data_IF_658160452156
#
_entry.id   IF_658160452156
#
_cell.length_a   1.000
_cell.length_b   1.000
_cell.length_c   1.000
_cell.angle_alpha   90.00
_cell.angle_beta   90.00
_cell.angle_gamma   90.00
#
_symmetry.space_group_name_H-M   'P 1'
#
loop_
_entity.id
_entity.type
_entity.pdbx_description
1 polymer ?
#
# COMPACT_ATOMS: atom_id res chain seq x y z
N UNK A 1 32.04 18.13 -15.43
CA UNK A 1 30.58 17.70 -14.01
C UNK A 1 30.86 16.33 -14.68
N UNK A 2 31.54 16.03 -13.39
CA UNK A 2 31.48 14.18 -13.07
C UNK A 2 30.37 14.05 -12.83
N UNK A 3 29.71 13.02 -13.89
CA UNK A 3 28.11 12.11 -13.75
C UNK A 3 27.96 11.66 -11.82
N UNK A 4 27.29 11.67 -11.58
CA UNK A 4 26.77 10.92 -10.21
C UNK A 4 27.15 9.60 -9.74
N UNK A 5 28.59 10.11 -9.25
CA UNK A 5 29.70 8.84 -9.35
C UNK A 5 28.68 7.89 -8.28
N UNK A 6 28.25 6.53 -7.93
CA UNK A 6 27.84 6.27 -7.09
C UNK A 6 28.17 5.85 -5.85
N UNK A 7 27.49 7.24 -5.13
CA UNK A 7 28.10 7.23 -3.19
C UNK A 7 27.32 6.63 -2.52
N UNK A 8 27.93 5.32 -1.96
CA UNK A 8 27.21 4.58 -0.95
C UNK A 8 26.33 5.33 0.10
N UNK A 9 25.59 4.82 -0.01
CA UNK A 9 23.79 4.97 0.82
C UNK A 9 24.25 4.43 2.05
N UNK A 10 24.62 3.63 2.55
CA UNK A 10 24.60 2.88 4.09
C UNK A 10 26.42 2.99 4.08
N UNK A 11 27.14 3.61 4.94
CA UNK A 11 27.90 3.53 5.33
C UNK A 11 28.35 3.43 6.97
N UNK A 12 27.15 2.50 8.03
CA UNK A 12 27.23 3.08 9.01
C UNK A 12 27.04 1.71 9.26
N UNK A 13 26.50 0.87 8.61
CA UNK A 13 26.24 -0.73 8.81
C UNK A 13 27.40 -1.71 8.48
N UNK A 14 27.64 -2.86 9.02
CA UNK A 14 27.18 -3.44 10.40
C UNK A 14 27.89 -1.96 11.69
N UNK A 15 28.83 -1.94 11.70
CA UNK A 15 29.42 -1.40 11.96
C UNK A 15 29.55 0.10 12.12
N UNK A 16 29.70 1.16 12.99
CA UNK A 16 30.26 2.66 12.44
C UNK A 16 31.90 2.56 12.92
N UNK A 17 32.43 3.69 11.84
CA UNK A 17 33.68 4.07 11.65
C UNK A 17 33.98 5.08 13.21
N UNK A 18 35.30 5.21 13.25
CA UNK A 18 35.51 6.44 14.18
C UNK A 18 35.63 7.87 13.73
N UNK A 19 35.18 8.62 14.97
CA UNK A 19 34.77 9.96 14.60
C UNK A 19 35.59 10.63 13.56
N UNK A 20 36.75 10.66 14.29
CA UNK A 20 37.90 11.42 13.13
C UNK A 20 37.79 10.51 11.24
N UNK A 21 37.40 9.13 11.35
CA UNK A 21 37.40 8.79 9.92
C UNK A 21 36.16 9.48 8.96
N UNK A 22 34.89 9.83 9.88
CA UNK A 22 33.49 10.24 8.85
C UNK A 22 34.08 11.67 9.17
N UNK A 23 35.08 12.53 9.84
CA UNK A 23 35.31 14.33 10.14
C UNK A 23 36.10 14.21 8.61
N UNK A 24 37.32 13.02 8.59
CA UNK A 24 37.99 13.65 6.99
C UNK A 24 37.10 13.09 5.61
N UNK A 25 36.15 11.62 6.03
CA UNK A 25 35.02 11.60 5.06
C UNK A 25 34.21 13.11 4.84
N UNK A 26 33.45 13.47 5.10
CA UNK A 26 33.03 14.43 5.33
C UNK A 26 33.70 15.93 4.84
N UNK A 27 34.48 16.27 5.27
CA UNK A 27 35.50 16.99 4.55
C UNK A 27 36.32 16.85 3.61
N UNK A 28 36.36 15.65 2.72
CA UNK A 28 37.02 15.20 1.51
C UNK A 28 35.89 14.97 0.51
N UNK A 29 34.70 14.65 0.91
CA UNK A 29 33.57 14.64 -0.18
C UNK A 29 32.34 15.57 0.68
N UNK A 30 32.18 16.48 0.42
CA UNK A 30 30.63 16.90 1.30
C UNK A 30 29.71 16.58 0.94
N UNK A 31 29.64 16.17 -0.04
CA UNK A 31 27.91 15.38 -0.86
C UNK A 31 27.82 14.03 0.32
N UNK A 32 28.57 13.55 0.92
CA UNK A 32 28.55 12.75 1.66
C UNK A 32 28.03 12.88 3.08
N UNK A 33 27.67 14.20 3.44
CA UNK A 33 27.90 15.04 4.92
C UNK A 33 26.18 14.24 5.60
N UNK A 34 25.74 14.07 5.18
CA UNK A 34 23.86 12.94 5.55
C UNK A 34 24.31 11.62 5.75
N UNK A 35 24.88 11.17 5.05
CA UNK A 35 25.44 9.45 5.40
C UNK A 35 26.29 9.62 7.21
N UNK A 36 27.07 10.44 6.94
CA UNK A 36 28.14 10.80 8.35
C UNK A 36 26.96 11.35 9.28
N UNK A 37 26.04 11.92 8.82
CA UNK A 37 25.22 12.52 9.79
C UNK A 37 24.68 11.49 11.00
N UNK A 38 24.06 10.36 9.80
CA UNK A 38 23.06 9.27 10.15
C UNK A 38 24.21 8.64 11.26
N UNK A 39 25.37 8.46 10.87
CA UNK A 39 26.70 7.50 11.46
C UNK A 39 26.25 8.40 12.90
N UNK A 40 26.74 9.68 12.86
CA UNK A 40 27.18 10.37 14.24
C UNK A 40 25.86 10.29 14.89
N UNK A 41 24.43 9.91 14.54
CA UNK A 41 22.92 9.87 15.02
C UNK A 41 23.36 8.21 15.88
N UNK A 42 23.87 6.95 14.85
CA UNK A 42 24.09 5.67 15.18
C UNK A 42 24.91 5.87 16.09
N UNK A 43 26.28 6.53 16.33
CA UNK A 43 27.50 6.00 17.48
C UNK A 43 27.47 7.22 18.31
N UNK A 44 26.51 8.44 18.47
CA UNK A 44 26.40 9.40 19.17
C UNK A 44 27.47 10.73 19.03
N UNK A 45 28.19 10.48 17.98
CA UNK A 45 28.94 11.67 17.85
C UNK A 45 28.70 13.26 17.52
N UNK A 46 27.72 13.57 18.82
CA UNK A 46 27.28 14.64 18.54
C UNK A 46 28.40 16.35 18.77
N UNK A 47 29.98 16.38 18.46
CA UNK A 47 30.58 16.81 18.13
C UNK A 47 30.85 17.31 16.74
N UNK A 48 30.91 15.90 15.93
CA UNK A 48 30.85 16.04 14.71
C UNK A 48 29.62 16.68 14.15
N UNK A 49 28.43 15.73 14.59
CA UNK A 49 27.53 16.19 14.23
C UNK A 49 26.65 17.70 13.91
N UNK A 50 27.33 18.21 14.83
CA UNK A 50 27.31 19.61 15.21
C UNK A 50 27.85 20.20 13.94
N UNK A 51 29.43 20.01 13.70
CA UNK A 51 30.14 20.21 12.80
C UNK A 51 29.74 20.53 10.90
N UNK A 52 28.58 19.49 11.00
CA UNK A 52 28.32 18.82 9.85
C UNK A 52 27.65 20.12 9.07
N UNK A 53 27.24 20.62 10.15
CA UNK A 53 25.80 21.86 9.57
C UNK A 53 24.66 21.96 8.70
N UNK A 54 24.26 20.55 8.86
CA UNK A 54 22.74 19.70 8.19
C UNK A 54 21.67 20.46 8.63
N UNK A 55 20.58 20.55 7.87
CA UNK A 55 19.32 20.02 8.05
C UNK A 55 18.27 19.15 9.13
N UNK A 56 17.69 19.75 9.72
CA UNK A 56 16.97 18.94 10.56
C UNK A 56 16.02 17.78 9.58
N UNK A 57 16.99 16.82 9.71
CA UNK A 57 16.66 15.58 8.74
C UNK A 57 15.50 14.57 9.64
N UNK A 58 14.70 14.18 9.17
CA UNK A 58 13.77 12.90 9.86
C UNK A 58 14.51 11.46 9.98
N UNK A 59 15.03 11.60 9.27
CA UNK A 59 15.72 10.01 9.24
C UNK A 59 16.76 9.76 10.09
N UNK A 60 17.97 10.94 10.12
CA UNK A 60 18.84 11.17 11.09
C UNK A 60 18.08 11.45 12.76
N UNK A 61 16.61 12.00 12.52
CA UNK A 61 16.18 11.97 13.79
C UNK A 61 15.74 10.79 14.24
N UNK A 62 15.43 10.00 13.62
CA UNK A 62 14.94 8.81 13.84
C UNK A 62 15.66 7.56 13.95
N UNK A 63 16.66 7.17 13.80
CA UNK A 63 18.04 6.96 14.09
C UNK A 63 18.62 7.40 15.64
N UNK A 64 19.12 8.63 15.38
CA UNK A 64 19.49 9.17 17.07
C UNK A 64 18.66 8.78 17.89
N UNK A 65 17.09 8.95 17.70
CA UNK A 65 15.69 8.53 18.53
C UNK A 65 15.90 7.14 19.30
N UNK A 66 16.41 5.84 18.56
CA UNK A 66 16.69 4.55 18.33
C UNK A 66 17.48 4.58 19.31
N UNK A 67 18.64 4.60 18.47
CA UNK A 67 20.11 4.70 19.42
C UNK A 67 20.52 5.08 20.54
N UNK A 68 19.52 6.27 21.22
CA UNK A 68 19.33 7.01 22.40
C UNK A 68 19.02 6.25 23.72
N UNK A 69 19.67 4.68 23.54
CA UNK A 69 19.43 4.40 25.14
C UNK A 69 20.10 4.55 26.00
N UNK A 70 20.29 4.01 27.47
CA UNK A 70 21.09 4.59 28.74
C UNK A 70 22.74 4.37 27.83
N UNK A 71 23.05 4.12 27.40
CA UNK A 71 24.64 3.93 26.87
C UNK A 71 24.64 4.34 25.94
N UNK A 72 23.94 5.59 25.72
CA UNK A 72 24.45 6.72 24.17
C UNK A 72 23.85 7.70 24.38
N UNK A 73 24.27 8.55 25.33
CA UNK A 73 23.88 10.00 25.72
C UNK A 73 23.98 11.19 24.17
N UNK A 74 25.04 10.49 23.60
CA UNK A 74 25.15 11.57 22.53
C UNK A 74 24.06 11.53 21.37
N UNK A 75 23.52 10.12 21.68
CA UNK A 75 22.87 9.92 20.51
C UNK A 75 21.32 10.87 20.72
N UNK A 76 20.81 10.47 21.89
CA UNK A 76 19.70 11.37 22.48
C UNK A 76 19.85 13.01 22.58
N UNK A 77 21.44 13.35 22.95
CA UNK A 77 21.68 14.54 22.24
C UNK A 77 21.53 15.35 21.24
N UNK A 78 21.76 14.53 20.23
CA UNK A 78 21.17 14.77 18.64
C UNK A 78 19.97 15.02 17.96
N UNK A 79 18.97 13.37 18.69
CA UNK A 79 17.74 13.95 18.61
C UNK A 79 17.03 15.23 19.26
N UNK A 80 17.65 15.47 20.10
CA UNK A 80 16.98 16.66 21.10
C UNK A 80 17.36 18.03 19.91
N UNK A 81 18.86 17.72 19.69
CA UNK A 81 18.64 19.35 18.84
C UNK A 81 18.40 19.47 17.34
N UNK A 82 17.47 18.42 16.61
CA UNK A 82 17.24 18.47 15.27
C UNK A 82 15.64 18.59 15.80
N UNK A 83 15.06 18.01 17.10
CA UNK A 83 13.49 18.06 17.14
C UNK A 83 13.33 19.29 17.66
N UNK A 84 14.34 20.57 18.05
CA UNK A 84 13.80 21.62 18.73
C UNK A 84 14.24 22.38 17.76
N UNK A 85 14.75 21.63 16.36
CA UNK A 85 14.35 23.03 15.21
C UNK A 85 13.10 22.72 14.49
N UNK A 86 12.84 23.71 13.83
CA UNK A 86 12.13 23.60 12.78
C UNK A 86 12.40 24.67 11.39
N UNK A 87 11.57 24.25 10.38
CA UNK A 87 11.19 23.21 9.81
C UNK A 87 11.96 21.47 10.05
N UNK A 88 11.30 21.00 9.16
CA UNK A 88 11.66 19.72 9.39
C UNK A 88 11.91 19.64 7.59
N UNK A 89 13.00 18.14 7.44
CA UNK A 89 13.43 17.96 6.08
C UNK A 89 13.53 16.30 5.91
N UNK A 90 12.90 16.00 4.69
CA UNK A 90 12.79 14.90 4.46
C UNK A 90 14.36 14.15 3.02
N UNK A 91 15.26 14.63 4.01
CA UNK A 91 16.65 14.51 3.09
C UNK A 91 17.30 13.11 2.67
N UNK A 92 17.12 12.26 3.17
CA UNK A 92 17.27 11.14 3.30
C UNK A 92 16.44 10.18 2.55
N UNK A 93 16.29 9.83 1.81
CA UNK A 93 15.61 8.59 1.26
C UNK A 93 15.69 7.43 1.12
N UNK A 94 14.92 6.44 1.91
CA UNK A 94 15.63 4.74 2.49
C UNK A 94 14.99 3.68 1.27
N UNK A 95 13.84 4.29 0.29
CA UNK A 95 13.24 3.59 -0.20
C UNK A 95 14.17 3.79 -1.83
N UNK A 96 14.87 5.10 -1.91
CA UNK A 96 15.34 5.44 -3.84
C UNK A 96 17.14 5.56 -2.95
N UNK A 97 17.11 5.22 -1.96
CA UNK A 97 18.74 4.85 -1.33
C UNK A 97 18.92 6.48 -2.06
N UNK A 98 18.75 7.30 -2.01
CA UNK A 98 18.89 9.00 -2.36
C UNK A 98 19.51 9.98 -1.48
N UNK A 99 20.31 11.15 -1.92
CA UNK A 99 20.11 12.32 -0.60
C UNK A 99 19.78 13.59 -1.47
N UNK A 100 18.77 14.24 -1.24
CA UNK A 100 18.04 15.43 -1.86
C UNK A 100 18.88 16.74 -1.27
N UNK A 101 19.91 17.30 -2.23
CA UNK A 101 20.59 18.29 -1.30
C UNK A 101 20.16 20.00 -2.14
N UNK A 102 18.73 19.43 -3.21
CA UNK A 102 19.28 20.40 -3.85
C UNK A 102 17.87 21.56 -3.51
N UNK A 103 16.92 19.97 -3.19
CA UNK A 103 14.89 20.77 -3.00
C UNK A 103 14.61 19.89 -2.10
N UNK A 104 15.14 19.91 -0.83
CA UNK A 104 14.63 18.93 0.06
C UNK A 104 13.11 19.11 0.75
N UNK A 105 12.27 18.24 0.67
CA UNK A 105 11.29 18.53 1.12
C UNK A 105 10.59 18.55 2.29
N UNK A 106 10.05 19.48 2.74
CA UNK A 106 9.77 20.08 3.91
C UNK A 106 8.29 18.87 4.77
N UNK A 107 8.62 18.23 5.12
CA UNK A 107 7.61 17.58 6.34
C UNK A 107 7.39 18.25 7.50
N UNK A 108 5.64 17.69 8.27
CA UNK A 108 5.35 17.92 9.71
C UNK A 108 6.30 17.19 11.06
N UNK A 109 6.97 16.47 10.86
CA UNK A 109 7.87 15.51 11.83
C UNK A 109 7.89 14.82 11.38
N UNK A 110 8.28 13.71 12.64
CA UNK A 110 8.73 12.37 12.64
C UNK A 110 7.55 11.45 12.41
N UNK A 111 7.80 10.72 11.36
CA UNK A 111 7.02 9.76 10.91
C UNK A 111 6.99 8.16 10.61
N UNK A 112 8.24 7.72 11.33
CA UNK A 112 8.61 6.61 11.47
C UNK A 112 8.73 5.61 10.48
N UNK A 113 9.40 6.46 9.33
CA UNK A 113 9.25 5.72 7.76
C UNK A 113 10.67 5.66 7.47
N UNK A 114 11.78 5.17 8.52
CA UNK A 114 13.17 4.98 7.93
C UNK A 114 13.22 3.72 8.62
N UNK A 115 14.45 3.28 7.59
CA UNK A 115 15.21 2.44 8.29
C UNK A 115 16.02 2.06 9.30
N UNK A 116 16.05 2.28 10.45
CA UNK A 116 16.79 2.29 11.60
C UNK A 116 17.98 1.22 11.55
N UNK A 117 19.12 1.66 12.11
CA UNK A 117 20.02 0.21 11.95
C UNK A 117 19.95 -1.16 12.57
N UNK A 118 18.96 -1.03 13.94
CA UNK A 118 18.56 -2.52 14.40
C UNK A 118 17.37 -2.97 13.16
N UNK A 119 17.12 -2.23 12.38
CA UNK A 119 16.50 -3.18 11.59
C UNK A 119 17.04 -3.51 9.91
N UNK A 120 18.03 -3.51 9.81
CA UNK A 120 18.75 -3.50 8.86
C UNK A 120 19.81 -5.40 9.71
N UNK A 121 20.07 -5.70 10.77
CA UNK A 121 19.92 -6.44 11.63
C UNK A 121 19.05 -7.48 11.55
N UNK A 122 17.88 -7.33 10.72
CA UNK A 122 16.47 -8.54 10.65
C UNK A 122 17.53 -9.10 9.62
N UNK A 123 17.56 -10.20 9.28
CA UNK A 123 18.00 -10.66 8.03
C UNK A 123 16.85 -12.12 7.93
N UNK A 124 16.87 -13.07 7.14
CA UNK A 124 16.39 -13.81 6.25
C UNK A 124 17.16 -14.87 5.32
N UNK A 125 16.59 -15.99 5.55
CA UNK A 125 17.34 -17.08 4.49
C UNK A 125 16.90 -17.17 3.28
N UNK A 126 17.62 -17.45 2.21
CA UNK A 126 17.00 -17.86 0.73
C UNK A 126 16.50 -18.90 1.20
N UNK A 127 15.35 -19.17 0.22
CA UNK A 127 14.63 -20.63 -0.13
C UNK A 127 14.69 -20.98 -1.23
N UNK A 128 14.03 -21.83 -1.92
CA UNK A 128 13.69 -22.41 -3.48
C UNK A 128 13.97 -20.77 -4.06
N UNK A 129 14.92 -20.88 -5.02
CA UNK A 129 15.44 -20.22 -6.43
C UNK A 129 14.78 -20.42 -7.23
N UNK A 130 13.49 -19.87 -7.79
CA UNK A 130 12.87 -20.38 -8.74
C UNK A 130 13.55 -19.14 -10.13
N UNK A 131 14.36 -20.12 -11.26
CA UNK A 131 15.10 -19.09 -11.92
C UNK A 131 13.60 -18.81 -12.77
N UNK A 132 13.51 -17.50 -13.68
CA UNK A 132 12.64 -17.24 -14.46
C UNK A 132 12.32 -18.20 -15.46
N UNK A 133 11.47 -19.25 -15.47
CA UNK A 133 11.25 -20.33 -16.71
C UNK A 133 10.19 -19.33 -17.57
N UNK A 134 11.16 -19.09 -17.74
CA UNK A 134 10.87 -18.29 -19.02
C UNK A 134 12.26 -17.65 -20.29
N UNK A 135 12.83 -18.17 -21.62
CA UNK A 135 13.80 -17.76 -21.99
C UNK A 135 13.19 -16.24 -22.96
N UNK A 136 13.35 -14.85 -22.45
CA UNK A 136 12.93 -13.98 -22.87
C UNK A 136 14.01 -12.92 -21.82
N UNK A 137 15.09 -13.62 -22.35
CA UNK A 137 16.32 -12.28 -21.59
C UNK A 137 16.80 -11.62 -22.42
N UNK A 138 15.83 -11.03 -23.46
CA UNK A 138 15.49 -10.07 -24.52
C UNK A 138 13.86 -9.33 -24.14
N UNK A 139 13.91 -8.33 -23.10
CA UNK A 139 12.63 -7.23 -23.71
C UNK A 139 13.47 -6.49 -22.74
N UNK A 140 13.44 -5.32 -23.46
CA UNK A 140 13.85 -3.85 -23.60
C UNK A 140 14.56 -3.08 -22.06
N UNK A 141 15.30 -2.22 -22.12
CA UNK A 141 17.07 -2.03 -22.13
C UNK A 141 16.27 -0.59 -20.92
N UNK A 142 15.15 -0.37 -20.30
CA UNK A 142 15.20 0.42 -19.49
C UNK A 142 15.31 -0.24 -17.81
N UNK A 143 14.81 -1.05 -17.29
CA UNK A 143 15.94 -1.57 -15.97
C UNK A 143 16.22 -2.49 -15.83
N UNK A 144 17.26 -3.17 -15.26
CA UNK A 144 17.75 -4.11 -15.17
C UNK A 144 16.83 -5.28 -13.74
N UNK A 145 16.28 -6.22 -14.70
CA UNK A 145 15.63 -6.82 -13.67
C UNK A 145 16.64 -7.91 -12.38
N UNK A 146 16.25 -7.58 -11.57
CA UNK A 146 16.90 -8.51 -10.60
C UNK A 146 17.02 -10.26 -11.03
N UNK A 147 18.74 -10.97 -10.60
CA UNK A 147 18.61 -12.18 -11.30
C UNK A 147 17.73 -13.12 -10.57
N UNK A 148 17.39 -12.79 -9.49
CA UNK A 148 16.49 -13.75 -8.55
C UNK A 148 15.32 -12.77 -8.45
N UNK A 149 14.16 -13.13 -8.86
CA UNK A 149 12.64 -13.11 -8.35
C UNK A 149 11.82 -13.76 -7.16
N UNK A 150 12.75 -14.47 -7.04
CA UNK A 150 11.57 -15.40 -6.38
C UNK A 150 13.25 -16.18 -4.96
N UNK A 151 12.74 -16.68 -3.65
CA UNK A 151 13.37 -17.51 -2.77
C UNK A 151 13.92 -16.68 -1.41
N UNK A 152 13.03 -14.84 -1.64
CA UNK A 152 13.18 -14.50 -0.32
C UNK A 152 11.89 -13.48 -0.32
N UNK A 153 11.84 -12.77 1.02
CA UNK A 153 10.56 -11.64 1.00
C UNK A 153 11.43 -10.34 0.30
N UNK A 154 10.97 -9.84 -0.62
CA UNK A 154 11.63 -8.38 -0.66
C UNK A 154 11.07 -7.53 0.17
N UNK A 155 12.43 -6.76 0.75
CA UNK A 155 12.73 -5.46 1.81
C UNK A 155 11.86 -4.11 1.73
N UNK A 156 11.44 -3.53 1.51
CA UNK A 156 10.80 -1.97 1.42
C UNK A 156 11.59 -1.64 1.63
N UNK A 157 12.55 -2.03 2.73
CA UNK A 157 13.95 -0.87 2.59
C UNK A 157 14.98 -1.15 2.13
N UNK A 158 15.77 -1.59 0.76
CA UNK A 158 17.12 -2.35 0.69
C UNK A 158 18.27 -1.95 0.69
N UNK A 159 18.34 -1.26 2.09
CA UNK A 159 19.39 -0.13 2.28
C UNK A 159 20.95 -1.00 2.07
N UNK A 160 20.74 -2.31 2.68
CA UNK A 160 22.28 -2.99 2.50
C UNK A 160 22.29 -3.72 1.09
N UNK A 161 20.98 -3.60 0.35
CA UNK A 161 21.37 -4.21 -1.23
C UNK A 161 21.10 -4.74 -1.66
N UNK A 162 21.37 -6.11 -0.72
CA UNK A 162 21.54 -7.78 -0.69
C UNK A 162 19.73 -8.26 0.20
N UNK A 163 18.48 -7.31 0.28
CA UNK A 163 17.78 -7.60 0.61
C UNK A 163 17.70 -8.57 2.30
N UNK A 164 18.66 -8.31 2.62
CA UNK A 164 19.49 -8.62 4.56
C UNK A 164 19.18 -10.54 4.41
N UNK A 165 19.66 -10.88 3.16
CA UNK A 165 19.91 -12.34 2.53
C UNK A 165 20.75 -12.73 3.41
N UNK A 166 21.01 -13.96 4.25
CA UNK A 166 21.84 -14.67 4.90
C UNK A 166 21.50 -16.27 5.26
N UNK A 167 22.14 -16.79 5.91
CA UNK A 167 22.09 -18.25 5.77
C UNK A 167 21.24 -18.77 7.04
N UNK A 168 20.99 -17.55 7.60
CA UNK A 168 19.33 -17.99 8.89
C UNK A 168 18.77 -16.40 9.01
N UNK A 169 17.42 -17.10 10.21
CA UNK A 169 15.91 -15.74 10.08
C UNK A 169 16.35 -15.25 11.26
N UNK A 170 16.78 -13.83 11.31
CA UNK A 170 16.56 -13.56 12.33
C UNK A 170 15.03 -12.62 13.32
N UNK A 171 15.03 -12.86 14.38
CA UNK A 171 13.16 -12.23 14.75
C UNK A 171 13.51 -10.73 15.46
N UNK A 172 12.68 -9.92 15.00
CA UNK A 172 12.35 -8.74 15.09
C UNK A 172 12.09 -8.51 16.58
N UNK A 173 13.29 -8.21 17.33
CA UNK A 173 13.36 -7.88 18.77
C UNK A 173 13.16 -6.57 19.11
N UNK A 174 12.49 -5.54 17.71
CA UNK A 174 12.56 -3.89 18.09
C UNK A 174 10.94 -3.90 19.15
N UNK A 175 11.68 -2.70 19.85
CA UNK A 175 10.56 -2.13 21.13
C UNK A 175 9.68 -1.07 20.13
N UNK A 176 8.88 -1.50 20.32
CA UNK A 176 7.31 -0.11 20.06
C UNK A 176 6.05 0.26 20.86
N UNK A 177 6.47 1.72 21.29
CA UNK A 177 5.54 1.99 21.85
C UNK A 177 3.89 1.54 21.38
N UNK A 178 2.74 1.87 22.18
CA UNK A 178 1.88 1.81 22.24
C UNK A 178 0.74 2.51 21.13
N UNK A 179 0.33 2.10 20.24
CA UNK A 179 -0.43 3.20 19.35
C UNK A 179 -1.52 3.30 19.10
N UNK A 180 -2.38 2.37 19.99
CA UNK A 180 -3.72 2.16 20.29
C UNK A 180 -4.35 3.75 20.67
N UNK A 181 -4.02 4.40 21.33
CA UNK A 181 -4.08 5.80 21.44
C UNK A 181 -3.81 6.66 20.25
N UNK A 182 -3.41 6.38 19.21
CA UNK A 182 -3.50 7.04 18.47
C UNK A 182 -4.31 6.65 16.61
N UNK A 183 -5.10 6.05 17.12
CA UNK A 183 -5.80 5.05 15.99
C UNK A 183 -7.81 6.05 16.11
N UNK A 184 -7.54 6.74 17.15
CA UNK A 184 -8.83 7.56 17.63
C UNK A 184 -8.25 9.04 18.00
N UNK A 185 -6.93 9.43 17.95
CA UNK A 185 -6.64 10.82 18.57
C UNK A 185 -5.84 11.71 17.50
N UNK A 186 -6.24 12.95 17.06
CA UNK A 186 -5.29 13.18 16.68
C UNK A 186 -3.98 13.04 16.52
N UNK A 187 -2.74 13.16 14.82
CA UNK A 187 -1.68 12.67 15.20
C UNK A 187 -0.86 13.74 15.94
N UNK A 188 -0.07 13.14 17.07
CA UNK A 188 1.27 13.80 17.23
C UNK A 188 2.41 14.94 16.43
N UNK A 189 2.77 15.51 16.52
CA UNK A 189 3.59 16.29 15.32
C UNK A 189 5.16 15.17 15.07
N UNK A 190 5.36 14.80 16.14
CA UNK A 190 6.59 13.55 16.29
C UNK A 190 5.70 12.17 16.43
N UNK A 191 5.50 11.52 15.70
CA UNK A 191 4.81 10.00 16.02
C UNK A 191 5.98 9.28 17.46
N UNK A 192 5.49 8.56 18.56
CA UNK A 192 6.29 7.78 19.07
C UNK A 192 7.12 6.53 18.14
N UNK A 193 7.71 5.82 18.89
CA UNK A 193 8.95 4.58 17.85
C UNK A 193 7.23 3.36 17.45
N UNK A 194 6.70 3.65 16.73
CA UNK A 194 5.40 2.92 16.25
C UNK A 194 5.20 1.85 15.49
N UNK A 195 5.15 0.90 14.92
CA UNK A 195 4.74 0.01 13.56
C UNK A 195 3.54 0.83 13.14
N UNK A 196 3.81 1.58 12.02
CA UNK A 196 2.59 2.32 11.73
C UNK A 196 1.98 1.62 10.51
N UNK A 197 1.90 0.04 10.16
CA UNK A 197 1.25 -0.49 9.31
C UNK A 197 -0.03 -0.63 9.92
N UNK A 198 -0.64 -0.70 11.03
CA UNK A 198 -2.17 -0.71 11.08
C UNK A 198 -2.41 0.81 10.74
N UNK A 199 -1.79 2.11 11.66
CA UNK A 199 -2.16 3.51 11.49
C UNK A 199 -2.55 3.67 10.12
N UNK A 200 -1.83 3.33 9.01
CA UNK A 200 -2.36 3.62 7.53
C UNK A 200 -2.96 2.77 7.36
N UNK A 201 -3.42 1.39 7.46
CA UNK A 201 -4.51 0.54 7.18
C UNK A 201 -6.02 1.61 7.74
N UNK A 202 -5.83 1.78 8.89
CA UNK A 202 -6.67 2.41 9.64
C UNK A 202 -7.34 3.92 8.90
N UNK A 203 -6.71 4.57 8.78
CA UNK A 203 -6.52 5.96 8.19
C UNK A 203 -7.41 5.57 6.30
N UNK A 204 -6.68 4.56 5.84
CA UNK A 204 -7.44 4.36 4.36
C UNK A 204 -8.40 3.95 4.30
N UNK A 205 -8.97 2.67 5.71
CA UNK A 205 -10.32 1.90 5.76
C UNK A 205 -11.27 3.04 6.14
N UNK A 206 -11.26 3.89 7.08
CA UNK A 206 -12.05 4.99 7.07
C UNK A 206 -11.84 5.85 6.64
N UNK A 207 -11.67 6.52 5.53
CA UNK A 207 -11.29 7.14 3.81
C UNK A 207 -10.66 8.63 4.75
N UNK A 208 -9.74 9.24 5.78
CA UNK A 208 -9.62 9.57 6.25
C UNK A 208 -8.15 10.01 5.29
N UNK A 209 -8.50 10.97 4.48
CA UNK A 209 -7.53 11.62 3.50
C UNK A 209 -5.97 12.51 4.39
N UNK A 210 -6.66 13.82 5.55
CA UNK A 210 -5.56 13.66 5.68
C UNK A 210 -4.62 12.76 6.74
N UNK A 211 -4.91 12.01 7.15
CA UNK A 211 -4.27 11.41 8.39
C UNK A 211 -3.96 10.23 7.27
N UNK A 212 -3.99 9.83 5.79
CA UNK A 212 -3.78 8.83 5.21
C UNK A 212 -2.85 9.49 4.28
N UNK A 213 -2.52 10.49 4.43
CA UNK A 213 -1.84 11.66 3.07
C UNK A 213 -0.59 11.59 3.90
N UNK A 214 -0.44 11.67 5.51
CA UNK A 214 0.75 11.95 6.20
C UNK A 214 1.49 10.56 6.38
N UNK A 215 0.46 9.39 6.88
CA UNK A 215 0.86 8.40 6.94
C UNK A 215 1.65 7.33 6.23
N UNK A 216 0.99 7.64 4.69
CA UNK A 216 1.22 6.80 3.90
C UNK A 216 2.71 6.77 3.00
N UNK A 217 2.91 5.31 2.52
CA UNK A 217 4.21 5.14 2.20
C UNK A 217 4.00 5.65 0.52
N UNK A 218 5.89 6.19 -0.24
CA UNK A 218 5.28 5.80 -1.65
C UNK A 218 4.45 4.16 -2.11
N UNK A 219 3.62 4.79 -3.20
CA UNK A 219 2.75 3.63 -3.60
C UNK A 219 3.40 2.92 -4.49
N UNK A 220 3.15 1.42 -5.19
CA UNK A 220 3.63 0.40 -5.60
C UNK A 220 5.48 0.23 -5.49
N UNK A 221 6.13 0.93 -4.36
CA UNK A 221 7.35 0.33 -3.76
C UNK A 221 7.24 -0.89 -2.80
N UNK A 222 7.07 -1.70 -2.97
CA UNK A 222 7.06 -3.32 -2.42
C UNK A 222 5.94 -3.06 -0.90
N UNK A 223 5.58 -2.22 -0.66
CA UNK A 223 5.32 -1.75 0.85
C UNK A 223 3.86 -2.19 0.97
N UNK A 224 2.95 -2.78 0.82
CA UNK A 224 1.61 -2.58 0.95
C UNK A 224 0.44 -3.37 0.67
N UNK A 225 0.51 -4.54 0.34
CA UNK A 225 -0.12 -6.12 0.16
C UNK A 225 -1.59 -6.03 1.10
N UNK A 226 -1.31 -4.99 2.02
CA UNK A 226 -2.51 -5.13 3.04
C UNK A 226 -3.08 -3.90 2.85
N UNK A 227 -2.66 -2.80 2.35
CA UNK A 227 -3.14 -1.14 2.41
C UNK A 227 -3.88 -1.37 1.29
N UNK A 228 -4.21 -1.86 -0.04
CA UNK A 228 -4.93 -2.05 -1.46
C UNK A 228 -6.49 -2.53 -0.32
N UNK A 229 -6.53 -3.60 0.15
CA UNK A 229 -7.69 -3.48 0.82
C UNK A 229 -8.50 -2.81 1.71
N UNK A 230 -7.61 -1.83 2.11
CA UNK A 230 -8.10 -0.77 3.21
C UNK A 230 -7.88 0.00 2.13
N UNK A 231 -7.59 0.50 1.10
CA UNK A 231 -8.31 1.58 0.81
C UNK A 231 -8.82 1.33 -0.52
N UNK A 232 -9.30 -0.01 -0.93
CA UNK A 232 -10.47 -0.14 -1.81
C UNK A 232 -11.72 -0.07 -0.52
N UNK A 233 -11.59 -1.05 0.49
CA UNK A 233 -12.80 -0.03 1.32
C UNK A 233 -13.00 0.98 1.92
N UNK A 234 -12.12 2.08 2.05
CA UNK A 234 -12.11 3.44 2.21
C UNK A 234 -13.04 4.01 1.35
N UNK A 235 -12.34 3.84 -0.37
CA UNK A 235 -13.21 4.00 -1.91
C UNK A 235 -14.35 3.83 -1.59
N UNK A 236 -14.75 2.87 -1.25
CA UNK A 236 -16.48 1.79 -1.05
C UNK A 236 -17.23 3.04 -0.41
N UNK A 237 -16.37 2.89 1.07
CA UNK A 237 -17.30 3.87 2.23
C UNK A 237 -17.17 5.22 2.11
N UNK A 238 -16.28 5.74 1.91
CA UNK A 238 -15.91 7.26 2.20
C UNK A 238 -16.12 8.23 0.59
N UNK A 239 -17.30 8.78 -0.59
CA UNK A 239 -16.95 9.28 -1.35
C UNK A 239 -15.62 10.70 -1.70
N UNK A 240 -15.97 11.49 -1.35
CA UNK A 240 -15.32 12.24 -0.76
C UNK A 240 -13.46 11.89 -1.25
N UNK A 241 -13.13 10.84 -0.18
CA UNK A 241 -11.99 9.59 0.16
C UNK A 241 -11.75 9.35 -1.52
N UNK A 242 -12.88 8.57 -2.07
CA UNK A 242 -12.72 7.99 -3.47
C UNK A 242 -12.29 9.11 -4.70
N UNK A 243 -12.70 10.60 -3.95
CA UNK A 243 -12.53 11.87 -4.99
C UNK A 243 -11.35 11.72 -5.14
N UNK A 244 -10.80 12.09 -4.03
CA UNK A 244 -9.46 12.43 -3.44
C UNK A 244 -8.45 11.14 -4.16
N UNK A 245 -8.69 9.71 -4.12
CA UNK A 245 -8.16 9.10 -4.46
C UNK A 245 -8.32 8.56 -5.88
N UNK A 246 -8.95 9.26 -6.74
CA UNK A 246 -9.33 9.68 -8.11
C UNK A 246 -8.21 10.22 -8.83
N UNK A 247 -7.69 10.64 -8.13
CA UNK A 247 -6.62 12.59 -8.60
C UNK A 247 -5.19 12.05 -8.45
N UNK A 248 -5.27 10.98 -7.38
CA UNK A 248 -3.68 10.18 -7.59
C UNK A 248 -3.25 9.48 -8.61
N UNK A 249 -2.09 9.65 -9.21
CA UNK A 249 -1.91 8.85 -10.79
C UNK A 249 -1.72 7.12 -10.25
N UNK A 250 -0.92 7.01 -9.32
CA UNK A 250 -0.08 5.89 -8.84
C UNK A 250 -1.23 4.77 -8.45
N UNK A 251 -2.55 5.49 -7.87
CA UNK A 251 -3.54 4.54 -7.89
C UNK A 251 -4.49 4.20 -8.69
N UNK A 252 -4.23 4.89 -10.00
CA UNK A 252 -5.00 4.66 -11.20
C UNK A 252 -4.48 3.51 -11.94
N UNK A 253 -2.93 2.82 -11.93
CA UNK A 253 -2.36 1.87 -11.84
C UNK A 253 -2.41 0.96 -11.06
N UNK A 254 -3.23 0.69 -10.05
CA UNK A 254 -3.76 -0.55 -9.69
C UNK A 254 -5.56 -0.44 -10.15
N UNK A 255 -5.58 -1.60 -10.60
CA UNK A 255 -7.19 -2.36 -11.18
C UNK A 255 -7.79 -2.29 -10.40
N UNK A 256 -7.50 -2.87 -8.81
CA UNK A 256 -8.73 -3.20 -8.29
C UNK A 256 -9.06 -1.91 -7.36
N UNK A 257 -7.97 -0.57 -7.08
CA UNK A 257 -8.79 0.71 -6.80
C UNK A 257 -9.14 1.18 -7.65
N UNK A 258 -9.02 1.20 -8.88
CA UNK A 258 -9.80 1.59 -9.56
C UNK A 258 -11.17 1.32 -9.98
N UNK A 259 -11.60 0.15 -9.83
CA UNK A 259 -13.07 -0.58 -10.03
C UNK A 259 -13.67 0.15 -8.70
N UNK A 260 -12.67 -0.12 -7.75
CA UNK A 260 -13.39 0.32 -6.61
C UNK A 260 -13.62 1.71 -6.77
N UNK A 261 -13.10 2.99 -7.10
CA UNK A 261 -13.21 4.24 -6.99
C UNK A 261 -14.60 4.18 -8.38
N UNK A 262 -14.65 3.68 -9.10
CA UNK A 262 -15.77 3.74 -10.46
C UNK A 262 -16.75 3.03 -10.37
N UNK A 263 -17.10 2.24 -9.28
CA UNK A 263 -18.42 1.74 -8.10
C UNK A 263 -18.86 2.46 -7.47
N UNK A 264 -17.85 3.43 -6.78
CA UNK A 264 -17.87 4.15 -6.00
C UNK A 264 -18.24 5.56 -6.65
N UNK A 265 -18.21 6.05 -7.38
CA UNK A 265 -19.29 6.76 -8.38
C UNK A 265 -20.17 6.72 -8.82
N UNK A 266 -20.65 5.50 -9.54
CA UNK A 266 -21.67 5.15 -9.71
C UNK A 266 -22.75 4.80 -8.39
N UNK A 267 -22.37 4.28 -7.15
CA UNK A 267 -23.25 4.37 -5.85
C UNK A 267 -23.45 6.14 -5.50
N UNK A 268 -23.03 7.18 -6.04
CA UNK A 268 -23.00 8.61 -5.76
C UNK A 268 -23.63 9.03 -7.40
N UNK A 269 -24.80 8.30 -8.07
CA UNK A 269 -25.05 8.75 -8.58
C UNK A 269 -24.36 9.64 -9.88
N UNK A 270 -23.01 9.17 -10.26
CA UNK A 270 -21.69 9.36 -11.24
C UNK A 270 -21.69 8.05 -12.13
N UNK A 271 -21.96 8.29 -13.27
CA UNK A 271 -21.54 7.80 -14.76
C UNK A 271 -20.45 7.69 -15.14
N UNK A 272 -19.59 9.43 -14.74
CA UNK A 272 -18.89 9.95 -15.92
C UNK A 272 -17.50 8.75 -16.29
N UNK A 273 -17.25 7.97 -15.59
CA UNK A 273 -15.86 6.85 -15.09
C UNK A 273 -16.50 5.78 -16.07
N UNK A 274 -18.07 5.63 -16.58
CA UNK A 274 -18.71 4.32 -16.54
C UNK A 274 -18.06 4.15 -18.58
N UNK A 275 -17.34 3.31 -18.62
CA UNK A 275 -17.43 3.00 -20.21
C UNK A 275 -17.53 1.56 -20.84
N UNK A 276 -17.72 0.69 -21.81
CA UNK A 276 -18.48 -0.11 -22.66
C UNK A 276 -17.34 -0.77 -21.95
N UNK A 277 -16.17 -1.17 -21.45
CA UNK A 277 -15.47 -1.94 -21.04
C UNK A 277 -15.54 -2.45 -19.16
N UNK A 278 -16.75 -1.38 -18.89
CA UNK A 278 -16.46 -1.29 -17.45
C UNK A 278 -16.72 -2.47 -16.75
N UNK A 279 -16.17 -3.19 -15.88
CA UNK A 279 -16.94 -4.75 -15.36
C UNK A 279 -16.27 -4.34 -13.81
N UNK A 280 -17.54 -3.87 -12.94
CA UNK A 280 -17.34 -3.75 -12.05
C UNK A 280 -18.42 -4.51 -10.86
N UNK A 281 -18.29 -4.95 -9.46
CA UNK A 281 -18.94 -6.08 -9.16
C UNK A 281 -19.97 -5.71 -7.66
N UNK A 282 -19.46 -4.80 -7.33
CA UNK A 282 -20.10 -4.29 -6.05
C UNK A 282 -20.56 -2.75 -6.31
N UNK A 283 -21.60 -2.79 -6.51
CA UNK A 283 -22.27 -1.48 -6.83
C UNK A 283 -23.81 -0.57 -6.31
N UNK A 284 -23.69 -1.64 -5.14
CA UNK A 284 -25.41 -1.02 -4.07
C UNK A 284 -24.55 -0.99 -2.45
N UNK A 285 -23.18 -1.30 -2.20
CA UNK A 285 -23.14 -1.49 -0.66
C UNK A 285 -21.67 -0.63 -0.68
N UNK A 286 -21.60 0.84 0.60
CA UNK A 286 -22.87 0.84 1.66
C UNK A 286 -24.25 1.52 1.44
N UNK A 287 -24.22 2.19 -0.13
CA UNK A 287 -24.72 3.02 -0.43
C UNK A 287 -25.20 2.37 -2.15
N UNK A 288 -26.82 2.37 -2.41
CA UNK A 288 -27.01 2.48 -3.58
C UNK A 288 -27.10 3.66 -4.35
N UNK A 289 -27.26 3.69 -5.89
CA UNK A 289 -27.54 4.81 -6.78
C UNK A 289 -29.00 4.47 -7.05
N UNK A 290 -29.54 5.41 -7.94
CA UNK A 290 -31.09 5.95 -8.39
C UNK A 290 -31.12 5.03 -9.29
N UNK A 291 -32.29 4.28 -9.43
CA UNK A 291 -32.95 3.17 -10.80
C UNK A 291 -32.29 3.85 -11.81
N UNK A 292 -32.26 5.14 -12.39
CA UNK A 292 -32.14 6.03 -13.37
C UNK A 292 -30.53 5.90 -13.53
N UNK A 293 -29.57 6.31 -12.54
CA UNK A 293 -28.26 5.58 -12.78
C UNK A 293 -27.87 4.49 -13.18
N UNK A 294 -28.56 3.01 -12.30
CA UNK A 294 -28.41 1.89 -13.18
C UNK A 294 -28.84 1.61 -14.45
N UNK A 295 -29.75 2.58 -15.06
CA UNK A 295 -30.01 2.55 -16.22
C UNK A 295 -29.06 2.98 -17.28
N UNK A 296 -28.72 4.44 -16.80
CA UNK A 296 -27.62 4.78 -17.54
C UNK A 296 -26.32 3.85 -17.70
N UNK A 297 -25.64 3.15 -16.87
CA UNK A 297 -24.57 2.70 -16.78
C UNK A 297 -25.12 1.41 -17.59
N UNK A 298 -26.43 0.37 -17.34
CA UNK A 298 -26.42 -0.62 -18.41
C UNK A 298 -26.76 -0.06 -19.82
N UNK A 299 -26.91 1.32 -20.09
CA UNK A 299 -26.63 1.88 -21.45
C UNK A 299 -25.99 1.85 -21.85
N UNK A 300 -24.42 2.72 -21.15
CA UNK A 300 -22.88 2.36 -21.79
C UNK A 300 -22.57 1.33 -21.61
N UNK A 301 -22.55 -0.12 -20.68
CA UNK A 301 -21.98 -0.94 -20.39
C UNK A 301 -22.94 -2.34 -20.61
N UNK A 302 -23.96 -2.52 -21.52
CA UNK A 302 -25.15 -3.41 -21.61
C UNK A 302 -24.43 -4.78 -21.55
N UNK A 303 -23.57 -5.27 -22.14
CA UNK A 303 -22.90 -6.39 -21.97
C UNK A 303 -22.17 -7.16 -20.76
N UNK A 304 -21.19 -5.92 -20.21
CA UNK A 304 -20.42 -6.63 -18.69
C UNK A 304 -20.81 -5.97 -17.89
N UNK A 305 -21.85 -5.44 -17.56
CA UNK A 305 -22.13 -4.84 -16.36
C UNK A 305 -24.18 -5.52 -16.32
N UNK A 306 -24.87 -5.90 -17.11
CA UNK A 306 -25.88 -6.59 -17.01
C UNK A 306 -26.13 -7.57 -15.35
N UNK A 307 -25.35 -8.22 -15.53
CA UNK A 307 -25.11 -9.34 -14.21
C UNK A 307 -25.23 -8.65 -13.03
N UNK A 308 -24.10 -7.36 -13.13
CA UNK A 308 -23.90 -6.48 -11.70
C UNK A 308 -25.09 -5.69 -11.42
N UNK A 309 -25.92 -5.04 -12.93
CA UNK A 309 -27.37 -4.59 -12.29
C UNK A 309 -28.22 -5.19 -12.40
N UNK A 310 -28.43 -6.24 -12.78
CA UNK A 310 -29.83 -7.55 -12.17
C UNK A 310 -29.33 -7.96 -10.60
N UNK A 311 -28.13 -8.25 -10.10
CA UNK A 311 -27.71 -8.16 -8.85
C UNK A 311 -27.83 -6.66 -7.82
N UNK A 312 -27.87 -5.45 -8.36
CA UNK A 312 -28.05 -4.47 -7.47
C UNK A 312 -29.58 -4.20 -7.61
N UNK A 313 -30.25 -4.58 -8.94
CA UNK A 313 -31.81 -4.84 -9.21
C UNK A 313 -32.85 -5.81 -7.84
N UNK A 314 -31.97 -6.77 -7.66
CA UNK A 314 -32.39 -7.75 -6.56
C UNK A 314 -32.12 -7.35 -5.37
N UNK A 315 -31.48 -6.69 -4.84
CA UNK A 315 -30.81 -6.14 -3.68
C UNK A 315 -31.78 -4.73 -3.32
N UNK A 316 -32.05 -4.18 -4.26
CA UNK A 316 -32.92 -2.65 -3.91
C UNK A 316 -34.48 -2.94 -4.19
N UNK A 317 -34.60 -4.38 -4.66
CA UNK A 317 -36.11 -4.73 -5.15
C UNK A 317 -36.77 -4.03 -6.44
N UNK A 318 -35.64 -3.62 -7.36
CA UNK A 318 -36.46 -2.90 -8.92
C UNK A 318 -36.52 -4.05 -9.63
N UNK A 319 -37.75 -5.11 -9.57
CA UNK A 319 -37.93 -5.64 -10.71
C UNK A 319 -38.17 -4.82 -12.16
N UNK A 320 -38.39 -3.82 -12.76
CA UNK A 320 -38.17 -3.59 -13.61
C UNK A 320 -37.10 -2.87 -14.20
N UNK A 321 -35.77 -2.88 -13.26
CA UNK A 321 -34.33 -2.80 -13.78
C UNK A 321 -33.81 -4.37 -13.93
N UNK A 322 -34.38 -5.40 -12.80
CA UNK A 322 -34.04 -6.60 -13.29
C UNK A 322 -34.48 -6.85 -14.51
N UNK A 323 -35.84 -7.01 -15.32
CA UNK A 323 -35.83 -7.17 -16.41
C UNK A 323 -35.18 -6.85 -17.27
N UNK A 324 -34.88 -5.39 -17.15
CA UNK A 324 -34.20 -4.74 -18.22
C UNK A 324 -32.80 -4.95 -18.22
N UNK A 325 -31.75 -5.29 -17.30
CA UNK A 325 -30.81 -5.98 -17.12
C UNK A 325 -30.66 -7.14 -18.15
N UNK A 326 -32.17 -8.23 -18.16
CA UNK A 326 -32.24 -9.26 -18.79
C UNK A 326 -30.46 -10.21 -18.21
N UNK A 327 -30.49 -10.33 -16.86
CA UNK A 327 -29.05 -11.24 -16.55
C UNK A 327 -29.19 -12.81 -17.23
N UNK A 328 -28.18 -13.41 -17.44
CA UNK A 328 -27.86 -14.64 -17.81
C UNK A 328 -28.11 -15.45 -16.41
N UNK A 329 -29.10 -16.29 -16.67
CA UNK A 329 -29.80 -17.33 -16.09
C UNK A 329 -28.86 -18.55 -15.00
N UNK A 330 -27.89 -18.61 -15.81
CA UNK A 330 -26.66 -19.74 -15.15
C UNK A 330 -25.60 -19.10 -14.55
N UNK A 331 -25.71 -17.76 -14.13
CA UNK A 331 -25.14 -16.65 -13.55
C UNK A 331 -25.26 -17.16 -11.70
N UNK A 332 -23.91 -18.19 -11.08
CA UNK A 332 -24.27 -18.61 -9.84
C UNK A 332 -24.29 -17.32 -9.01
N UNK A 333 -24.11 -16.23 -8.84
CA UNK A 333 -24.03 -15.06 -7.77
C UNK A 333 -25.50 -14.54 -8.04
N UNK A 334 -26.06 -14.41 -9.52
CA UNK A 334 -27.35 -13.49 -9.41
C UNK A 334 -28.35 -14.71 -8.63
N UNK A 335 -28.18 -16.14 -9.23
CA UNK A 335 -28.94 -16.89 -8.51
C UNK A 335 -28.88 -17.42 -6.62
N UNK A 336 -27.70 -17.12 -6.34
CA UNK A 336 -27.79 -17.12 -4.85
C UNK A 336 -28.50 -15.75 -4.10
N UNK A 337 -28.60 -14.70 -4.83
CA UNK A 337 -29.33 -13.16 -4.28
C UNK A 337 -30.31 -13.51 -4.60
N UNK A 338 -30.97 -14.30 -5.54
CA UNK A 338 -32.51 -14.00 -6.09
C UNK A 338 -33.21 -15.16 -5.01
N UNK A 339 -32.36 -16.25 -4.63
CA UNK A 339 -32.99 -17.05 -3.50
C UNK A 339 -33.05 -16.23 -1.84
N UNK A 340 -31.82 -15.84 -1.78
CA UNK A 340 -31.89 -14.57 -0.55
C UNK A 340 -33.08 -13.90 -0.16
N UNK A 341 -33.55 -13.13 -1.93
CA UNK A 341 -34.33 -12.37 -1.90
C UNK A 341 -35.80 -12.42 -0.86
N UNK A 342 -36.19 -11.73 -0.20
CA UNK A 342 -37.58 -12.05 0.23
C UNK A 342 -39.00 -11.86 -0.71
N UNK A 343 -38.18 -11.20 -1.99
CA UNK A 343 -39.05 -11.43 -3.20
C UNK A 343 -38.87 -12.84 -4.27
N UNK A 344 -39.71 -13.39 -4.03
CA UNK A 344 -39.96 -14.00 -4.71
C UNK A 344 -39.77 -14.25 -6.44
N UNK A 345 -40.38 -13.45 -7.23
CA UNK A 345 -40.08 -12.92 -8.50
C UNK A 345 -39.12 -13.07 -9.02
N UNK A 346 -38.10 -12.62 -8.39
CA UNK A 346 -36.45 -13.11 -9.17
C UNK A 346 -35.86 -14.24 -9.04
N UNK A 347 -36.47 -15.18 -8.18
CA UNK A 347 -35.99 -16.83 -8.43
C UNK A 347 -37.11 -17.14 -9.51
N UNK A 348 -38.00 -16.81 -9.40
CA UNK A 348 -38.86 -17.57 -10.56
C UNK A 348 -38.93 -16.95 -11.53
N UNK A 349 -38.43 -15.64 -11.93
CA UNK A 349 -38.09 -14.99 -13.16
C UNK A 349 -37.06 -15.99 -13.93
N UNK A 350 -36.39 -15.91 -13.10
CA UNK A 350 -34.43 -16.67 -13.55
C UNK A 350 -35.03 -18.03 -13.79
N UNK A 351 -35.69 -18.78 -12.91
CA UNK A 351 -35.92 -20.31 -13.44
C UNK A 351 -36.64 -20.38 -14.55
N UNK A 352 -37.65 -19.84 -15.13
CA UNK A 352 -38.12 -19.37 -16.21
C UNK A 352 -37.57 -19.53 -17.04
N UNK A 353 -36.64 -18.41 -17.27
CA UNK A 353 -35.96 -18.11 -18.37
C UNK A 353 -34.58 -18.96 -18.57
N UNK A 354 -34.42 -19.89 -17.57
CA UNK A 354 -33.15 -20.76 -17.63
C UNK A 354 -34.68 -22.42 -18.49
N UNK A 355 -35.17 -22.30 -18.46
CA UNK A 355 -36.19 -23.54 -19.11
C UNK A 355 -36.38 -22.89 -20.24
N UNK A 356 -36.95 -21.56 -20.44
CA UNK A 356 -37.13 -21.25 -21.61
C UNK A 356 -35.99 -21.12 -22.56
N UNK A 357 -34.64 -20.94 -21.78
CA UNK A 357 -33.04 -21.09 -22.35
C UNK A 357 -32.69 -22.67 -23.02
N UNK A 358 -33.22 -23.26 -22.28
CA UNK A 358 -32.61 -24.87 -21.82
C UNK A 358 -31.54 -24.52 -21.47
N UNK A 359 -31.31 -23.92 -20.40
CA UNK A 359 -30.05 -23.70 -19.25
C UNK A 359 -29.81 -24.19 -18.26
N UNK A 360 -28.54 -24.77 -17.85
CA UNK A 360 -28.77 -25.25 -16.97
C UNK A 360 -29.27 -24.57 -15.46
N UNK A 361 -30.04 -24.45 -14.36
CA UNK A 361 -30.50 -23.88 -13.38
C UNK A 361 -29.30 -23.64 -12.52
N UNK A 362 -29.06 -22.90 -11.61
CA UNK A 362 -27.93 -22.42 -10.88
C UNK A 362 -28.40 -23.95 -9.83
N UNK A 363 -29.26 -24.22 -9.20
CA UNK A 363 -29.88 -25.22 -8.18
C UNK A 363 -29.35 -26.86 -8.81
N UNK A 364 -29.00 -26.90 -10.08
CA UNK A 364 -28.41 -28.07 -10.56
C UNK A 364 -26.97 -28.50 -10.57
N UNK A 365 -26.58 -27.23 -10.64
CA UNK A 365 -24.81 -26.74 -10.84
C UNK A 365 -24.06 -26.60 -9.27
N UNK A 366 -24.97 -26.20 -8.31
CA UNK A 366 -24.46 -26.16 -6.79
C UNK A 366 -24.37 -27.32 -5.95
N UNK A 367 -25.02 -28.54 -6.80
CA UNK A 367 -25.21 -29.84 -6.46
C UNK A 367 -23.87 -30.90 -6.98
N UNK A 368 -23.57 -30.09 -7.90
CA UNK A 368 -22.16 -30.13 -8.68
C UNK A 368 -21.00 -30.23 -8.16
N UNK A 369 -20.85 -28.60 -7.41
CA UNK A 369 -20.30 -27.89 -6.85
C UNK A 369 -19.56 -28.92 -5.36
N UNK A 370 -20.44 -29.31 -4.73
CA UNK A 370 -20.85 -30.06 -3.93
C UNK A 370 -20.37 -31.49 -3.95
N UNK A 371 -20.34 -32.25 -4.78
CA UNK A 371 -20.17 -33.59 -5.77
C UNK A 371 -17.83 -33.32 -5.50
N UNK A 372 -18.02 -32.23 -6.21
CA UNK A 372 -16.53 -32.04 -6.37
C UNK A 372 -15.55 -32.03 -5.59
N UNK A 373 -16.25 -30.80 -4.38
CA UNK A 373 -15.46 -30.89 -2.91
C UNK A 373 -15.38 -32.08 -2.13
N UNK A 374 -17.05 -33.08 -2.52
CA UNK A 374 -16.09 -34.07 -1.81
C UNK A 374 -14.99 -35.18 -2.21
N UNK A 375 -14.71 -35.23 -3.53
CA UNK A 375 -13.55 -35.57 -4.23
C UNK A 375 -12.33 -35.36 -3.95
N UNK A 376 -12.30 -33.98 -3.33
CA UNK A 376 -10.45 -33.06 -2.82
C UNK A 376 -10.50 -33.84 -1.18
N UNK A 377 -11.49 -34.69 -0.63
CA UNK A 377 -10.96 -35.37 0.69
C UNK A 377 -11.02 -35.82 1.08
N UNK A 378 -10.34 -36.79 0.26
CA UNK A 378 -9.40 -38.21 0.33
C UNK A 378 -7.72 -37.80 0.39
#
# INVERSE_FOLDING_TARGET
MASHEECAYCIWHPETATEETYRRLARKYPQLRYQVGRACAIAGYKKLYSELDLLSDISIAEEARESGGADISGSADIYRMIIAQSPFYEVLDDYTRTVNLDDPKEVTGINCDTAVRSSLDIKQPLTDLTLPLTGDLFCDDEEPRPIYTSGFRQQMFNITEDQSIDDHETEDTRQFDDHTSLLYSPLPKHLPNVKKNLLINAAASKGNVDRYCRLRRPFGKMGGSHEIPALVRGVYHHPFFAKWCSLQPEFLKCEEIQNAITARYIMSNDVSRVTAETNVCQIWYPSWASSDTYREVLRRAPVTMRDTIARAAIVTDHYSLFDAADPDPSNIYIGIEAIESPNPYYYQALRTKAEDQEKIFMDERASEFSRLNVSTTR
#
